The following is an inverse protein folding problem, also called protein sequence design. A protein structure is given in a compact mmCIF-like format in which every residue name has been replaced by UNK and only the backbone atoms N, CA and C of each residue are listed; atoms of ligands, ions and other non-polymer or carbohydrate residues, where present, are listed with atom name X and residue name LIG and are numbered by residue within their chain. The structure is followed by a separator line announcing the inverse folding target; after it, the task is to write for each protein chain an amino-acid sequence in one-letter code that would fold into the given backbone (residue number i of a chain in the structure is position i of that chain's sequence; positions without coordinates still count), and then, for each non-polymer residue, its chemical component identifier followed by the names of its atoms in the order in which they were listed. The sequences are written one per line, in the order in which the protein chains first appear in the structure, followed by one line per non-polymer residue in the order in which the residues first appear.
data_IF_293578748860
#
_entry.id   IF_293578748860
#
_cell.length_a   1.000
_cell.length_b   1.000
_cell.length_c   1.000
_cell.angle_alpha   90.00
_cell.angle_beta   90.00
_cell.angle_gamma   90.00
#
_symmetry.space_group_name_H-M   'P 1'
#
loop_
_entity.id
_entity.type
_entity.pdbx_description
1 polymer ?
#
# COMPACT_ATOMS: atom_id res chain seq x y z
N UNK A 1 -3.94 -11.36 40.31
CA UNK A 1 -3.10 -11.77 38.98
C UNK A 1 -1.82 -10.95 38.97
N UNK A 2 -0.55 -11.43 39.36
CA UNK A 2 0.67 -10.95 39.06
C UNK A 2 1.20 -10.93 37.45
N UNK A 3 1.56 -9.35 36.92
CA UNK A 3 1.79 -9.04 36.11
C UNK A 3 3.08 -9.86 35.07
N UNK A 4 3.65 -10.42 36.07
CA UNK A 4 4.78 -11.82 35.13
C UNK A 4 4.23 -13.17 34.91
N UNK A 5 2.79 -13.52 35.40
CA UNK A 5 2.05 -14.39 35.01
C UNK A 5 1.34 -14.03 34.19
N UNK A 6 0.43 -13.00 33.79
CA UNK A 6 0.00 -12.67 32.40
C UNK A 6 0.46 -12.47 31.32
N UNK A 7 2.33 -11.93 31.61
CA UNK A 7 3.22 -11.96 30.54
C UNK A 7 3.50 -12.74 29.82
N UNK A 8 4.01 -14.30 30.88
CA UNK A 8 3.87 -15.55 30.44
C UNK A 8 2.86 -16.06 29.48
N UNK A 9 1.52 -16.03 30.29
CA UNK A 9 0.28 -16.72 29.68
C UNK A 9 0.04 -16.22 27.80
N UNK A 10 0.18 -14.88 28.28
CA UNK A 10 0.66 -13.92 27.21
C UNK A 10 1.37 -14.85 25.91
N UNK A 11 2.85 -14.77 26.01
CA UNK A 11 4.01 -15.46 24.87
C UNK A 11 3.73 -16.60 24.54
N UNK A 12 2.99 -17.39 26.09
CA UNK A 12 2.62 -18.68 25.71
C UNK A 12 1.86 -19.12 24.69
N UNK A 13 0.92 -18.75 24.89
CA UNK A 13 -0.65 -18.09 24.09
C UNK A 13 -0.55 -17.58 22.44
N UNK A 14 0.84 -17.53 22.03
CA UNK A 14 1.12 -16.59 20.95
C UNK A 14 2.31 -17.54 20.46
N UNK A 15 2.96 -18.65 21.01
CA UNK A 15 3.99 -19.53 20.23
C UNK A 15 5.71 -19.04 20.72
N UNK A 16 5.46 -18.17 21.32
CA UNK A 16 6.80 -17.16 21.05
C UNK A 16 8.01 -18.08 21.53
N UNK A 17 7.60 -18.37 22.74
CA UNK A 17 8.96 -19.74 23.09
C UNK A 17 9.10 -20.15 22.23
N UNK A 18 8.11 -21.13 21.47
CA UNK A 18 8.24 -22.54 20.44
C UNK A 18 9.32 -21.75 19.03
N UNK A 19 8.85 -20.76 18.87
CA UNK A 19 9.10 -20.09 17.85
C UNK A 19 10.56 -19.54 17.60
N UNK A 20 10.73 -19.11 18.83
CA UNK A 20 12.31 -18.66 19.35
C UNK A 20 13.55 -19.75 19.21
N UNK A 21 13.02 -21.45 19.76
CA UNK A 21 13.49 -22.49 20.10
C UNK A 21 14.09 -23.28 19.06
N UNK A 22 12.58 -22.92 17.62
CA UNK A 22 12.74 -23.62 16.39
C UNK A 22 14.00 -22.88 15.50
N UNK A 23 14.09 -21.59 15.56
CA UNK A 23 14.27 -20.73 14.85
C UNK A 23 15.88 -20.12 15.33
N UNK A 24 16.53 -20.98 16.74
CA UNK A 24 17.92 -20.99 17.59
C UNK A 24 18.42 -22.37 17.31
N UNK A 25 17.68 -23.55 16.91
CA UNK A 25 18.04 -24.39 16.48
C UNK A 25 18.48 -24.64 15.91
N UNK A 26 17.13 -24.40 14.65
CA UNK A 26 17.67 -24.17 13.01
C UNK A 26 18.62 -23.45 12.41
N UNK A 27 18.77 -22.38 13.42
CA UNK A 27 20.37 -21.15 12.51
C UNK A 27 21.56 -21.97 13.29
N UNK A 28 21.35 -22.94 14.39
CA UNK A 28 22.94 -22.90 15.40
C UNK A 28 23.78 -24.44 14.00
N UNK A 29 22.61 -25.32 13.25
CA UNK A 29 23.23 -26.04 12.39
C UNK A 29 23.25 -25.37 11.09
N UNK A 30 22.38 -24.55 10.66
CA UNK A 30 22.78 -23.92 9.10
C UNK A 30 23.78 -22.73 9.24
N UNK A 31 23.66 -22.25 9.96
CA UNK A 31 25.12 -20.83 10.65
C UNK A 31 24.97 -20.25 9.19
N UNK A 32 24.37 -19.47 9.09
CA UNK A 32 23.83 -18.31 8.03
C UNK A 32 25.41 -17.08 8.38
N UNK A 33 25.46 -16.77 7.04
CA UNK A 33 26.56 -15.59 7.25
C UNK A 33 26.29 -14.50 8.29
N UNK A 34 24.82 -14.06 8.15
CA UNK A 34 23.92 -13.34 9.07
C UNK A 34 23.17 -13.37 9.61
N UNK A 35 23.30 -13.40 10.91
CA UNK A 35 22.45 -14.29 11.72
C UNK A 35 21.11 -13.52 12.13
N UNK A 36 21.39 -12.09 12.40
CA UNK A 36 20.00 -11.44 12.22
C UNK A 36 18.97 -11.41 11.60
N UNK A 37 19.89 -11.15 10.04
CA UNK A 37 18.89 -11.48 8.53
C UNK A 37 18.13 -12.50 8.61
N UNK A 38 18.63 -13.96 8.97
CA UNK A 38 18.22 -15.14 9.00
C UNK A 38 17.09 -15.13 10.19
N UNK A 39 17.22 -14.52 11.18
CA UNK A 39 16.00 -14.40 12.40
C UNK A 39 14.96 -13.45 11.77
N UNK A 40 15.06 -12.05 11.35
CA UNK A 40 14.55 -11.57 10.10
C UNK A 40 13.47 -11.95 9.47
N UNK A 41 13.86 -12.74 8.57
CA UNK A 41 13.32 -13.52 7.44
C UNK A 41 12.68 -14.64 7.86
N UNK A 42 13.07 -15.35 9.17
CA UNK A 42 12.22 -16.48 9.51
C UNK A 42 11.11 -15.82 10.43
N UNK A 43 10.86 -14.34 11.21
CA UNK A 43 9.57 -13.69 11.89
C UNK A 43 9.11 -13.25 11.23
N UNK A 44 9.73 -12.89 9.57
CA UNK A 44 9.23 -12.47 8.39
C UNK A 44 7.55 -12.90 7.78
N UNK A 45 8.10 -14.54 7.71
CA UNK A 45 7.22 -15.28 7.90
C UNK A 45 5.59 -15.90 8.38
N UNK A 46 5.96 -16.09 9.77
CA UNK A 46 5.46 -15.76 10.61
C UNK A 46 4.31 -14.70 11.16
N UNK A 47 4.86 -13.18 10.19
CA UNK A 47 3.99 -11.81 10.47
C UNK A 47 2.67 -11.95 9.83
N UNK A 48 1.65 -11.33 9.99
CA UNK A 48 0.62 -11.08 9.51
C UNK A 48 1.39 -10.28 8.15
N UNK A 49 0.05 -10.73 7.10
CA UNK A 49 0.38 -9.94 5.55
C UNK A 49 0.30 -8.70 5.84
N UNK A 50 1.27 -8.01 4.86
CA UNK A 50 0.52 -6.60 4.28
C UNK A 50 -0.86 -6.58 4.67
N UNK A 51 -1.51 -5.05 4.99
CA UNK A 51 -2.64 -4.61 4.80
C UNK A 51 -2.26 -2.81 4.76
N UNK A 52 -3.49 -2.84 3.52
CA UNK A 52 -3.52 -1.18 2.97
C UNK A 52 -3.76 -0.03 4.20
N UNK A 53 -3.27 0.51 4.66
CA UNK A 53 -3.60 1.52 5.64
C UNK A 53 -3.76 2.94 5.19
N UNK A 54 -3.32 3.63 4.09
CA UNK A 54 -3.27 4.89 3.57
C UNK A 54 -3.45 4.72 1.92
N UNK A 55 -4.16 5.33 1.11
CA UNK A 55 -3.87 5.76 0.01
C UNK A 55 -3.53 7.48 -0.09
N UNK A 56 -2.49 7.98 -1.13
CA UNK A 56 -2.43 8.91 -1.57
C UNK A 56 -2.53 9.51 -2.14
N UNK A 57 -3.39 10.35 -3.25
CA UNK A 57 -3.36 10.85 -4.58
C UNK A 57 -2.41 12.73 -4.74
N UNK A 58 -2.34 12.84 -5.73
CA UNK A 58 -1.65 14.05 -6.09
C UNK A 58 -1.78 13.98 -7.80
N UNK A 59 -1.79 15.15 -7.85
CA UNK A 59 -1.45 15.69 -9.55
C UNK A 59 -0.03 15.99 -9.43
N UNK A 60 0.41 15.55 -10.59
CA UNK A 60 1.65 14.96 -11.13
C UNK A 60 1.33 15.75 -13.08
N UNK A 61 2.67 15.81 -13.71
CA UNK A 61 2.90 16.02 -14.88
C UNK A 61 3.14 14.53 -15.57
N UNK A 62 2.52 14.98 -16.47
CA UNK A 62 2.88 13.50 -17.42
C UNK A 62 4.05 14.36 -18.12
N UNK A 63 4.45 13.14 -19.76
CA UNK A 63 5.36 13.20 -20.42
C UNK A 63 5.45 14.46 -21.34
N UNK A 64 4.09 14.82 -21.47
CA UNK A 64 3.91 16.40 -22.38
C UNK A 64 3.81 17.26 -21.56
N UNK A 65 3.95 17.47 -20.13
CA UNK A 65 3.70 18.59 -18.75
C UNK A 65 2.70 19.05 -19.10
N UNK A 66 1.38 17.76 -18.78
CA UNK A 66 -0.24 18.07 -18.80
C UNK A 66 -0.25 17.42 -17.45
N UNK A 67 -1.14 17.65 -16.68
CA UNK A 67 -1.54 17.68 -15.07
C UNK A 67 -1.79 15.97 -15.11
N UNK A 68 -1.53 15.23 -14.61
CA UNK A 68 -2.60 13.73 -14.74
C UNK A 68 -2.54 13.13 -13.01
N UNK A 69 -2.98 12.23 -12.86
CA UNK A 69 -2.91 11.98 -11.33
C UNK A 69 -2.02 10.57 -10.78
N UNK A 70 -1.35 10.47 -9.96
CA UNK A 70 -0.30 9.70 -8.89
C UNK A 70 -1.05 8.99 -7.62
N UNK A 71 -0.96 7.68 -7.97
CA UNK A 71 -1.42 7.34 -6.41
C UNK A 71 -0.53 6.31 -5.96
N UNK A 72 0.10 7.18 -4.50
CA UNK A 72 1.00 5.73 -3.50
C UNK A 72 -0.01 5.14 -2.47
N UNK A 73 0.50 4.12 -2.56
CA UNK A 73 0.14 3.00 -1.99
C UNK A 73 0.63 2.58 -0.73
N UNK A 74 0.41 2.53 0.55
CA UNK A 74 0.73 2.62 2.05
C UNK A 74 0.35 1.24 2.62
N UNK A 75 0.91 0.66 2.84
CA UNK A 75 0.30 -0.49 3.87
C UNK A 75 1.56 -0.84 5.18
N UNK A 76 0.33 -1.43 6.15
CA UNK A 76 0.88 -1.91 7.49
C UNK A 76 1.88 -2.83 7.19
N UNK A 77 2.95 -2.71 7.30
CA UNK A 77 3.99 -3.86 6.58
C UNK A 77 4.55 -4.48 8.12
N UNK A 78 4.43 -5.21 8.92
CA UNK A 78 5.27 -5.70 10.38
C UNK A 78 5.08 -4.90 11.28
N UNK A 79 3.97 -4.22 11.20
CA UNK A 79 3.77 -3.45 12.11
C UNK A 79 4.18 -1.78 11.66
N UNK A 80 4.74 -1.47 10.51
CA UNK A 80 5.27 -0.35 10.03
C UNK A 80 4.38 -0.23 8.52
N UNK A 81 4.37 1.32 8.78
CA UNK A 81 3.84 1.91 7.48
C UNK A 81 4.97 2.17 6.66
N UNK A 82 4.65 1.74 5.71
CA UNK A 82 5.43 1.81 4.27
C UNK A 82 4.66 2.58 3.09
N UNK A 83 4.82 2.83 2.50
CA UNK A 83 5.00 3.23 1.07
C UNK A 83 5.57 1.69 0.02
N UNK A 84 4.24 1.16 -0.68
CA UNK A 84 4.26 -0.25 -1.21
C UNK A 84 4.66 0.09 -2.97
N UNK A 85 4.00 0.72 -3.10
CA UNK A 85 4.20 1.09 -4.71
C UNK A 85 3.27 2.60 -4.55
N UNK A 86 3.78 3.19 -6.32
CA UNK A 86 3.17 3.82 -6.57
C UNK A 86 2.91 3.97 -8.22
N UNK A 87 1.54 4.51 -8.74
CA UNK A 87 1.24 4.33 -9.78
C UNK A 87 0.53 5.60 -10.13
N UNK A 88 0.61 6.25 -11.57
CA UNK A 88 0.28 6.83 -12.50
C UNK A 88 -0.60 6.39 -13.44
N UNK A 89 -2.04 7.18 -13.70
CA UNK A 89 -2.82 7.09 -15.00
C UNK A 89 -1.78 7.94 -16.06
N UNK A 90 -1.53 7.17 -16.90
CA UNK A 90 -1.16 7.82 -18.67
C UNK A 90 -2.40 8.40 -19.00
N UNK A 91 -2.60 9.90 -19.32
CA UNK A 91 -3.63 10.72 -19.50
C UNK A 91 -3.18 10.52 -21.31
N UNK A 92 -3.90 10.46 -22.29
CA UNK A 92 -4.22 10.66 -23.39
C UNK A 92 -4.98 11.61 -23.90
N UNK A 93 -4.27 13.17 -24.35
CA UNK A 93 -5.04 14.09 -24.90
C UNK A 93 -4.95 13.31 -26.31
N UNK A 94 -6.12 13.76 -27.42
CA UNK A 94 -5.95 13.85 -28.40
C UNK A 94 -6.47 15.23 -29.52
N UNK A 95 -5.10 16.24 -28.70
CA UNK A 95 -5.35 17.67 -28.98
C UNK A 95 -5.55 17.26 -31.01
N UNK A 96 -6.75 17.84 -30.87
CA UNK A 96 -6.57 18.30 -32.27
C UNK A 96 -6.19 19.21 -33.03
N UNK A 97 -5.12 19.16 -33.64
CA UNK A 97 -4.12 20.56 -34.54
C UNK A 97 -4.91 21.51 -34.86
N UNK A 98 -6.38 21.69 -35.23
CA UNK A 98 -7.10 22.68 -35.54
C UNK A 98 -8.09 23.52 -34.41
N UNK A 99 -7.76 22.76 -33.29
CA UNK A 99 -8.55 23.09 -32.14
C UNK A 99 -8.25 24.87 -31.70
N UNK A 100 -9.74 25.68 -31.56
CA UNK A 100 -9.65 27.08 -31.46
C UNK A 100 -8.75 27.09 -29.77
N UNK A 101 -8.19 28.40 -29.59
CA UNK A 101 -7.55 28.33 -28.33
C UNK A 101 -8.25 28.30 -26.80
N UNK A 102 -9.42 28.92 -27.25
CA UNK A 102 -11.14 28.61 -26.15
C UNK A 102 -11.35 27.15 -26.26
N UNK A 103 -11.09 26.43 -26.60
CA UNK A 103 -11.72 24.93 -27.18
C UNK A 103 -10.25 24.28 -26.39
N UNK A 104 -8.93 24.47 -26.13
CA UNK A 104 -7.86 24.14 -25.56
C UNK A 104 -8.06 24.70 -23.83
N UNK A 105 -8.12 25.94 -23.67
CA UNK A 105 -8.82 26.66 -22.10
C UNK A 105 -9.54 25.67 -21.74
N UNK A 106 -10.45 25.33 -22.23
CA UNK A 106 -12.09 24.65 -21.62
C UNK A 106 -11.86 23.36 -21.19
N UNK A 107 -10.88 22.67 -22.43
CA UNK A 107 -10.56 21.05 -22.28
C UNK A 107 -9.69 21.33 -20.87
N UNK A 108 -8.32 22.16 -20.94
CA UNK A 108 -7.21 22.13 -19.42
C UNK A 108 -8.27 21.87 -18.70
N UNK A 109 -8.99 23.36 -18.48
CA UNK A 109 -10.13 23.59 -16.76
C UNK A 109 -10.87 22.05 -16.80
N UNK A 110 -11.84 21.48 -17.84
CA UNK A 110 -12.47 20.21 -17.20
C UNK A 110 -11.44 19.09 -17.00
N UNK A 111 -10.05 19.20 -17.43
CA UNK A 111 -9.38 18.16 -16.75
C UNK A 111 -8.34 18.73 -15.69
N UNK A 112 -8.27 19.90 -15.09
CA UNK A 112 -8.21 20.10 -13.67
C UNK A 112 -9.20 19.53 -13.06
N UNK A 113 -10.61 20.26 -13.34
CA UNK A 113 -12.00 20.51 -12.24
C UNK A 113 -11.47 17.92 -12.20
N UNK A 114 -11.95 17.42 -13.12
CA UNK A 114 -11.74 15.88 -13.32
C UNK A 114 -11.00 15.45 -12.47
N UNK A 115 -9.39 15.89 -12.41
CA UNK A 115 -8.08 15.61 -11.71
C UNK A 115 -9.01 15.97 -10.49
N UNK A 116 -8.97 16.95 -9.48
CA UNK A 116 -9.24 17.49 -8.58
C UNK A 116 -10.31 16.46 -7.73
N UNK A 117 -11.68 16.04 -8.30
CA UNK A 117 -12.62 15.31 -8.15
C UNK A 117 -12.08 13.50 -7.83
N UNK A 118 -11.22 13.35 -8.53
CA UNK A 118 -10.48 11.92 -8.72
C UNK A 118 -10.12 12.09 -7.23
N UNK A 119 -9.01 13.21 -7.04
CA UNK A 119 -7.82 13.09 -5.87
C UNK A 119 -8.83 12.92 -4.08
N UNK A 120 -9.44 14.15 -4.73
CA UNK A 120 -10.68 14.22 -3.29
C UNK A 120 -11.02 12.73 -2.71
N UNK A 121 -11.86 12.06 -3.57
CA UNK A 121 -12.58 10.76 -3.87
C UNK A 121 -11.45 9.59 -3.93
N UNK A 122 -10.48 9.77 -4.20
CA UNK A 122 -9.09 8.69 -3.75
C UNK A 122 -8.54 8.94 -1.70
N UNK A 123 -8.66 10.32 -2.11
CA UNK A 123 -8.35 11.00 -0.53
C UNK A 123 -8.86 10.49 1.08
N UNK A 124 -10.59 10.18 0.30
CA UNK A 124 -11.51 10.15 1.29
C UNK A 124 -12.44 8.81 1.01
N UNK A 125 -13.35 8.97 0.20
CA UNK A 125 -14.09 7.71 0.02
C UNK A 125 -12.78 6.42 -0.36
N UNK A 126 -12.03 6.61 -0.63
CA UNK A 126 -11.32 4.81 -1.51
C UNK A 126 -10.74 4.58 -0.64
N UNK A 127 -9.75 5.76 -0.22
CA UNK A 127 -9.27 5.38 1.18
C UNK A 127 -9.42 4.78 2.40
N UNK A 128 -10.83 5.17 2.78
CA UNK A 128 -11.36 4.33 3.83
C UNK A 128 -11.66 2.83 3.49
N UNK A 129 -12.56 2.62 1.98
CA UNK A 129 -12.76 1.50 1.32
C UNK A 129 -11.75 0.33 1.75
N UNK A 130 -10.89 1.15 0.71
CA UNK A 130 -9.79 0.02 1.16
C UNK A 130 -8.68 -0.41 2.22
N UNK A 131 -9.36 0.50 3.17
CA UNK A 131 -8.10 0.09 4.34
C UNK A 131 -8.26 -1.09 5.01
N UNK A 132 -7.23 -1.79 5.17
CA UNK A 132 -7.09 -3.18 5.80
C UNK A 132 -7.51 -4.66 5.42
N UNK A 133 -7.14 -4.19 3.67
CA UNK A 133 -7.67 -4.74 3.16
C UNK A 133 -6.31 -5.14 2.28
N UNK A 134 -6.14 -6.73 1.83
CA UNK A 134 -4.67 -6.79 1.55
C UNK A 134 -4.20 -6.63 -0.28
N UNK A 135 -3.28 -6.13 -0.25
CA UNK A 135 -3.22 -5.36 -1.58
C UNK A 135 -2.27 -6.44 -2.67
N UNK A 136 -2.51 -7.60 -2.00
CA UNK A 136 -2.30 -9.16 -3.59
C UNK A 136 -3.70 -9.59 -3.67
N UNK A 137 -4.73 -9.15 -2.95
CA UNK A 137 -6.69 -9.58 -3.31
C UNK A 137 -7.00 -8.49 -4.53
N UNK A 138 -6.05 -8.85 -5.46
CA UNK A 138 -6.37 -8.13 -6.39
C UNK A 138 -8.26 -8.38 -7.07
N UNK A 139 -8.70 -9.79 -7.08
CA UNK A 139 -9.73 -9.96 -7.17
C UNK A 139 -11.05 -8.61 -6.75
N UNK A 140 -10.40 -9.20 -5.06
CA UNK A 140 -11.51 -8.56 -4.32
C UNK A 140 -11.32 -7.10 -4.35
N UNK A 141 -10.75 -6.72 -4.67
CA UNK A 141 -10.52 -5.23 -4.75
C UNK A 141 -10.83 -4.79 -5.90
N UNK A 142 -11.20 -5.39 -7.22
CA UNK A 142 -11.44 -5.13 -8.43
C UNK A 142 -13.16 -5.31 -8.11
N UNK A 143 -13.49 -5.98 -8.08
CA UNK A 143 -15.16 -6.36 -7.35
C UNK A 143 -15.48 -5.12 -6.77
N UNK A 144 -14.21 -4.44 -5.61
CA UNK A 144 -15.49 -3.74 -4.86
C UNK A 144 -15.52 -2.18 -5.53
N UNK A 145 -14.23 -2.29 -6.48
CA UNK A 145 -14.29 -0.95 -7.22
C UNK A 145 -15.16 -0.97 -8.20
N UNK A 146 -15.40 -1.88 -9.09
CA UNK A 146 -16.51 -2.33 -9.93
C UNK A 146 -18.13 -2.11 -9.57
N UNK A 147 -18.23 -2.32 -8.34
CA UNK A 147 -19.83 -2.46 -7.69
C UNK A 147 -20.08 -0.78 -7.73
N UNK A 148 -18.90 -0.12 -7.78
CA UNK A 148 -19.44 1.78 -7.64
C UNK A 148 -20.64 1.94 -8.67
#
# INVERSE_FOLDING_TARGET
MDLKHQAAEYYRSNEVPQRLEEVLNTMFYQRPGDLYGYLADFFSELSKPPVICKLDAKSVLDGTGRPTLEVEVFCRVRNSDKIICSSMISCHAEILESASAEAIDADEKERYESLNKAIEWINESLNEMLRGLQPSDQQNIDELLGHQ
#
